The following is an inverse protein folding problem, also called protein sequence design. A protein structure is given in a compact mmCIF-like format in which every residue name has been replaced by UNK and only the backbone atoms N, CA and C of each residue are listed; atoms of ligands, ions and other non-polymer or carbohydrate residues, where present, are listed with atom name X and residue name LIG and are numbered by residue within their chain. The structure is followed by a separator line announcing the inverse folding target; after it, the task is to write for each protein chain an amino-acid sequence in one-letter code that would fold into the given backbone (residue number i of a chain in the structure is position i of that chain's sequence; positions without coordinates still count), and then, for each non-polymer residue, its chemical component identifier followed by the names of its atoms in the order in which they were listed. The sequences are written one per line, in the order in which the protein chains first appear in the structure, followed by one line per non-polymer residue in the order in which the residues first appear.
data_IF_974030492265
#
_entry.id   IF_974030492265
#
_cell.length_a   1.000
_cell.length_b   1.000
_cell.length_c   1.000
_cell.angle_alpha   90.00
_cell.angle_beta   90.00
_cell.angle_gamma   90.00
#
_symmetry.space_group_name_H-M   'P 1'
#
loop_
_entity.id
_entity.type
_entity.pdbx_description
1 polymer ?
#
# COMPACT_ATOMS: atom_id res chain seq x y z
N UNK A 1 1.99 11.37 5.39
CA UNK A 1 3.17 10.96 4.78
C UNK A 1 4.30 10.46 5.44
N UNK A 2 5.11 11.46 5.99
CA UNK A 2 5.82 11.33 6.72
C UNK A 2 5.74 9.87 7.55
N UNK A 3 4.54 9.83 8.92
CA UNK A 3 4.72 8.68 9.52
C UNK A 3 4.31 7.75 9.21
N UNK A 4 3.55 7.57 7.61
CA UNK A 4 3.34 6.23 7.07
C UNK A 4 4.66 5.64 6.25
N UNK A 5 5.38 6.25 5.91
CA UNK A 5 6.55 5.93 5.36
C UNK A 5 7.44 5.86 6.15
N UNK A 6 7.99 6.06 7.74
CA UNK A 6 8.86 5.62 8.79
C UNK A 6 7.81 4.21 9.58
N UNK A 7 6.70 4.14 9.43
CA UNK A 7 6.67 3.43 10.70
C UNK A 7 6.77 1.79 9.26
N UNK A 8 6.80 1.92 8.36
CA UNK A 8 7.03 1.07 7.09
C UNK A 8 8.90 0.78 7.29
N UNK A 9 9.86 1.72 7.55
CA UNK A 9 11.05 1.86 7.36
C UNK A 9 11.95 1.58 8.75
N UNK A 10 10.85 1.71 10.06
CA UNK A 10 10.91 1.09 11.18
C UNK A 10 10.03 0.29 11.44
N UNK A 11 9.78 -1.33 11.51
CA UNK A 11 8.93 -2.06 12.31
C UNK A 11 9.39 -2.53 13.36
N UNK A 12 10.31 -1.88 13.92
CA UNK A 12 10.62 -2.32 15.52
C UNK A 12 11.57 -1.20 16.11
N UNK A 13 10.71 -0.27 17.38
CA UNK A 13 11.64 0.49 17.76
C UNK A 13 12.66 -0.04 18.85
N UNK A 14 12.45 -1.15 19.31
CA UNK A 14 13.47 -1.70 20.68
C UNK A 14 15.16 -1.58 20.36
N UNK A 15 15.25 -1.87 19.14
CA UNK A 15 16.71 -1.99 19.11
C UNK A 15 17.57 -1.09 19.37
N UNK A 16 18.38 -1.27 19.61
CA UNK A 16 19.59 0.11 19.89
C UNK A 16 19.75 1.41 18.81
N UNK A 17 19.58 2.40 19.38
CA UNK A 17 19.46 3.82 18.53
C UNK A 17 20.77 4.06 17.43
N UNK A 18 21.97 3.40 17.91
CA UNK A 18 23.01 3.76 17.22
C UNK A 18 22.81 2.72 15.47
N UNK A 19 21.84 1.31 15.90
CA UNK A 19 21.72 0.56 14.61
C UNK A 19 20.73 1.24 13.61
N UNK A 20 19.98 2.13 13.93
CA UNK A 20 18.97 2.70 13.21
C UNK A 20 19.55 3.75 12.11
N UNK A 21 20.61 4.44 12.42
CA UNK A 21 20.99 5.22 11.23
C UNK A 21 21.78 4.48 10.21
N UNK A 22 22.27 3.29 10.74
CA UNK A 22 23.00 2.72 9.88
C UNK A 22 21.81 2.29 8.68
N UNK A 23 20.91 1.49 9.70
CA UNK A 23 20.14 0.76 8.66
C UNK A 23 19.84 1.57 7.71
N UNK A 24 18.91 2.97 8.06
CA UNK A 24 18.71 3.90 6.80
C UNK A 24 19.31 4.08 6.37
N UNK A 25 20.47 4.62 6.24
CA UNK A 25 21.66 4.61 5.08
C UNK A 25 21.64 3.80 4.64
N UNK A 26 21.40 1.70 4.61
CA UNK A 26 21.14 0.79 3.67
C UNK A 26 19.98 0.82 2.70
N UNK A 27 18.84 1.48 3.36
CA UNK A 27 17.50 1.28 2.69
C UNK A 27 17.65 2.64 1.49
N UNK A 28 18.10 3.60 2.26
CA UNK A 28 17.85 4.96 1.37
C UNK A 28 18.97 5.11 -0.11
N UNK A 29 18.73 6.11 -0.74
CA UNK A 29 17.37 6.36 -1.58
C UNK A 29 16.77 5.18 -2.05
N UNK A 30 14.90 5.80 -2.12
CA UNK A 30 13.84 4.84 -1.85
C UNK A 30 13.17 5.26 -2.75
N UNK A 31 12.12 4.35 -2.76
CA UNK A 31 10.65 4.74 -3.82
C UNK A 31 9.72 4.61 -2.86
N UNK A 32 8.92 5.11 -2.41
CA UNK A 32 7.34 4.73 -1.70
C UNK A 32 6.41 5.10 -2.48
N UNK A 33 5.62 4.05 -2.27
CA UNK A 33 4.13 4.24 -2.93
C UNK A 33 2.94 4.61 -1.54
N UNK A 34 2.78 5.49 -1.80
CA UNK A 34 1.95 6.12 -0.64
C UNK A 34 0.13 5.61 -0.90
N UNK A 35 -0.31 4.97 -0.30
CA UNK A 35 -1.59 4.66 -0.74
C UNK A 35 -2.51 4.34 0.50
N UNK A 36 -3.73 5.48 0.09
CA UNK A 36 -4.93 5.61 1.22
C UNK A 36 -5.99 5.76 0.84
N UNK A 37 -7.23 6.18 1.49
CA UNK A 37 -8.68 6.27 1.31
C UNK A 37 -8.37 7.49 -0.12
N UNK A 38 -7.60 8.34 0.61
CA UNK A 38 -7.53 10.24 -0.43
C UNK A 38 -6.31 10.24 -0.52
N UNK A 39 -5.27 9.65 -0.52
CA UNK A 39 -4.05 9.51 -1.09
C UNK A 39 -3.76 8.95 -2.30
N UNK A 40 -2.85 9.27 -3.45
CA UNK A 40 -2.69 7.68 -3.84
C UNK A 40 -1.23 8.67 -4.95
N UNK A 41 -0.13 8.37 -4.19
CA UNK A 41 1.61 9.06 -4.62
C UNK A 41 2.74 8.43 -4.75
N UNK A 42 3.45 8.35 -5.90
CA UNK A 42 4.95 8.22 -5.44
C UNK A 42 5.73 9.14 -5.22
N UNK A 43 6.12 8.76 -4.14
CA UNK A 43 7.24 9.52 -3.65
C UNK A 43 8.54 9.00 -3.52
N UNK A 44 9.74 9.89 -4.17
CA UNK A 44 11.22 9.50 -3.91
C UNK A 44 11.83 10.31 -2.74
N UNK A 45 12.00 9.25 -1.78
CA UNK A 45 12.97 9.12 -0.57
C UNK A 45 14.27 9.28 -0.61
N UNK A 46 15.14 10.23 -0.68
CA UNK A 46 16.31 10.63 -0.46
C UNK A 46 17.05 10.31 0.36
N UNK A 47 16.65 10.48 1.41
CA UNK A 47 17.51 11.09 2.67
C UNK A 47 16.50 11.54 4.02
N UNK A 48 16.49 11.00 5.41
CA UNK A 48 15.98 11.66 6.34
C UNK A 48 15.48 12.86 5.66
N UNK A 49 13.59 13.38 5.90
CA UNK A 49 13.03 14.66 5.22
C UNK A 49 13.58 14.97 4.37
N UNK A 50 13.92 14.20 3.02
CA UNK A 50 14.05 15.01 1.96
C UNK A 50 13.30 13.90 0.85
N UNK A 51 12.34 14.27 0.93
CA UNK A 51 11.08 13.77 -0.13
C UNK A 51 10.80 14.55 -1.23
N UNK A 52 10.48 13.93 -2.17
CA UNK A 52 9.93 14.87 -3.67
C UNK A 52 8.99 13.99 -4.02
N UNK A 53 8.11 14.25 -3.97
CA UNK A 53 6.56 13.58 -5.26
C UNK A 53 6.90 13.89 -6.43
N UNK A 54 7.34 12.14 -7.32
CA UNK A 54 7.12 11.95 -8.39
C UNK A 54 6.41 11.84 -8.91
N UNK A 55 4.90 11.48 -8.51
CA UNK A 55 3.66 11.54 -9.20
C UNK A 55 2.31 11.37 -8.42
N UNK A 56 1.54 11.57 -8.53
CA UNK A 56 0.04 11.74 -7.59
C UNK A 56 -1.00 11.40 -8.49
N UNK A 57 -2.18 10.97 -8.08
CA UNK A 57 -3.59 10.29 -9.01
C UNK A 57 -3.68 11.75 -9.23
N UNK A 58 -4.38 12.53 -10.08
CA UNK A 58 -5.13 13.53 -10.98
C UNK A 58 -6.71 13.50 -9.90
N UNK A 59 -7.51 12.12 -10.26
CA UNK A 59 -8.78 11.93 -9.69
C UNK A 59 -8.82 10.81 -8.60
N UNK A 60 -9.17 9.80 -8.42
CA UNK A 60 -9.58 9.31 -7.38
C UNK A 60 -8.63 8.45 -6.67
N UNK A 61 -8.31 8.25 -5.54
CA UNK A 61 -6.72 7.99 -4.63
C UNK A 61 -7.43 6.20 -4.79
N UNK A 62 -6.52 5.35 -4.55
CA UNK A 62 -6.94 3.83 -4.74
C UNK A 62 -8.09 3.26 -3.90
N UNK A 63 -8.10 4.41 -2.63
CA UNK A 63 -8.94 3.75 -1.30
C UNK A 63 -10.50 4.39 -2.01
N UNK A 64 -10.78 5.40 -2.67
CA UNK A 64 -11.64 6.05 -3.13
C UNK A 64 -12.36 5.03 -4.59
N UNK A 65 -11.30 4.89 -5.07
CA UNK A 65 -11.64 3.74 -6.50
C UNK A 65 -12.28 2.38 -5.94
N UNK A 66 -11.49 1.57 -4.76
CA UNK A 66 -12.17 0.44 -4.65
C UNK A 66 -13.53 1.07 -3.51
N UNK A 67 -13.74 2.07 -3.17
CA UNK A 67 -15.36 2.16 -2.69
C UNK A 67 -16.47 2.54 -3.34
N UNK A 68 -15.60 2.98 -4.75
CA UNK A 68 -16.57 3.33 -5.74
C UNK A 68 -17.05 1.88 -6.14
N UNK A 69 -15.87 1.22 -6.54
CA UNK A 69 -16.31 0.20 -7.11
C UNK A 69 -17.30 -0.97 -6.03
N UNK A 70 -17.27 -1.11 -5.17
CA UNK A 70 -17.87 -1.52 -3.81
C UNK A 70 -19.28 -1.18 -3.94
N UNK A 71 -19.56 0.26 -4.20
CA UNK A 71 -20.94 0.81 -4.21
C UNK A 71 -21.83 -0.04 -5.19
N UNK A 72 -20.77 -0.01 -6.59
CA UNK A 72 -21.39 -0.38 -8.01
C UNK A 72 -21.92 -1.62 -7.15
N UNK A 73 -21.48 -2.00 -7.18
CA UNK A 73 -21.84 -3.79 -6.85
C UNK A 73 -22.45 -3.89 -5.63
N UNK A 74 -22.98 -3.10 -4.90
CA UNK A 74 -23.91 -3.20 -3.53
C UNK A 74 -23.36 -3.68 -2.52
N UNK A 75 -22.17 -3.42 -2.47
CA UNK A 75 -21.42 -3.95 -0.99
C UNK A 75 -21.12 -2.49 0.31
N UNK A 76 -21.51 -3.38 0.92
CA UNK A 76 -21.67 -1.87 1.94
C UNK A 76 -19.67 -1.47 1.89
N UNK A 77 -19.62 -0.27 2.55
CA UNK A 77 -18.41 0.71 3.21
C UNK A 77 -17.80 0.49 4.58
N UNK A 78 -16.53 0.44 4.74
CA UNK A 78 -15.68 0.99 3.37
C UNK A 78 -15.61 -0.41 2.70
N UNK A 79 -15.55 -0.21 1.30
CA UNK A 79 -15.70 -1.02 0.14
C UNK A 79 -14.47 -1.81 -0.39
N UNK A 80 -12.98 -1.12 0.26
CA UNK A 80 -11.83 -2.05 0.02
C UNK A 80 -11.93 -3.40 0.34
N UNK A 81 -12.09 -3.45 2.11
CA UNK A 81 -11.91 -5.35 2.60
C UNK A 81 -12.59 -5.95 1.75
N UNK A 82 -14.11 -5.39 1.14
CA UNK A 82 -15.08 -6.24 0.76
C UNK A 82 -14.44 -7.08 -0.81
N UNK A 83 -14.50 -5.59 -1.57
CA UNK A 83 -13.32 -6.28 -2.52
C UNK A 83 -12.11 -6.69 -3.05
N UNK A 84 -11.46 -6.48 -2.25
CA UNK A 84 -10.42 -7.70 -1.79
C UNK A 84 -10.60 -8.76 -0.84
N UNK A 85 -11.59 -9.34 -0.48
CA UNK A 85 -12.02 -10.91 0.37
C UNK A 85 -12.95 -11.19 -1.18
N UNK A 86 -13.68 -10.84 -1.72
CA UNK A 86 -14.73 -11.42 -2.84
C UNK A 86 -13.47 -11.74 -3.77
N UNK A 87 -12.19 -10.92 -4.48
CA UNK A 87 -11.44 -11.19 -5.34
C UNK A 87 -10.78 -12.75 -5.23
N UNK A 88 -10.22 -12.63 -3.73
CA UNK A 88 -9.66 -13.97 -3.27
C UNK A 88 -10.08 -14.92 -3.27
N UNK A 89 -11.60 -14.96 -2.96
CA UNK A 89 -12.45 -16.27 -2.92
C UNK A 89 -12.53 -16.79 -4.72
N UNK A 90 -12.31 -15.71 -5.47
CA UNK A 90 -12.67 -16.09 -6.55
C UNK A 90 -11.42 -16.13 -7.40
N UNK A 91 -10.02 -15.94 -6.91
CA UNK A 91 -8.82 -16.52 -7.06
C UNK A 91 -8.41 -18.03 -6.75
N UNK A 92 -8.85 -18.32 -5.76
CA UNK A 92 -8.84 -19.58 -5.17
C UNK A 92 -10.04 -20.52 -6.05
N UNK A 93 -10.91 -20.37 -6.16
CA UNK A 93 -11.93 -21.43 -6.74
C UNK A 93 -11.98 -21.72 -8.12
N UNK A 94 -10.54 -20.22 -8.87
CA UNK A 94 -10.40 -20.91 -10.02
C UNK A 94 -9.21 -21.53 -10.45
N UNK A 95 -8.33 -21.01 -9.24
CA UNK A 95 -7.46 -22.57 -9.11
C UNK A 95 -7.55 -23.60 -9.30
N UNK A 96 -8.91 -24.37 -7.98
CA UNK A 96 -8.96 -25.49 -7.96
C UNK A 96 -10.00 -26.61 -9.32
N UNK A 97 -10.49 -25.24 -9.98
CA UNK A 97 -10.99 -25.57 -11.35
C UNK A 97 -9.96 -26.26 -12.25
N UNK A 98 -8.88 -25.46 -12.31
CA UNK A 98 -7.28 -25.69 -13.02
C UNK A 98 -6.81 -26.74 -12.78
N UNK A 99 -7.19 -27.23 -11.76
CA UNK A 99 -6.09 -28.43 -11.18
C UNK A 99 -7.15 -29.95 -11.81
N UNK A 100 -8.20 -29.70 -11.49
CA UNK A 100 -9.68 -30.88 -12.02
C UNK A 100 -9.73 -30.90 -13.38
N UNK A 101 -8.89 -30.18 -14.41
CA UNK A 101 -8.82 -30.27 -15.68
C UNK A 101 -7.87 -31.07 -16.36
N UNK A 102 -6.66 -31.47 -15.98
CA UNK A 102 -5.66 -32.49 -16.16
C UNK A 102 -5.85 -34.09 -15.34
#
# INVERSE_FOLDING_TARGET
MEGHIWSVLFPDQTKNHSNVLENLRMILPAIALLVSGGHTELVYIKDFGEYKILGRTRDDAVGEAFDKVARMLGLPYPGGPQISKLAEIHRSRNQELSFHGR
#
